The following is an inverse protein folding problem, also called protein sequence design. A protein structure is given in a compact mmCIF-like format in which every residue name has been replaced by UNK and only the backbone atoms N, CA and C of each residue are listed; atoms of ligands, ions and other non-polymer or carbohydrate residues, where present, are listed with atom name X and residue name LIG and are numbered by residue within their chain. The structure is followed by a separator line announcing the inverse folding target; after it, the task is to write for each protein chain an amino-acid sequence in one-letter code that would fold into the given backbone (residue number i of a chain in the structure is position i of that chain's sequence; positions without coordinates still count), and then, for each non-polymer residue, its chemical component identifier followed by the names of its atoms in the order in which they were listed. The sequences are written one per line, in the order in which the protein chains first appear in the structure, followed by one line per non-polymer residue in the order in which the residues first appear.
data_IF_597431160207
#
_entry.id   IF_597431160207
#
_cell.length_a   1.000
_cell.length_b   1.000
_cell.length_c   1.000
_cell.angle_alpha   90.00
_cell.angle_beta   90.00
_cell.angle_gamma   90.00
#
_symmetry.space_group_name_H-M   'P 1'
#
loop_
_entity.id
_entity.type
_entity.pdbx_description
1 polymer ?
#
# COMPACT_ATOMS: atom_id res chain seq x y z
N UNK A 1 10.29 34.78 18.60
CA UNK A 1 11.47 34.83 17.61
C UNK A 1 12.13 33.27 17.96
N UNK A 2 12.03 32.60 19.26
CA UNK A 2 12.44 31.37 19.40
C UNK A 2 11.76 30.27 18.49
N UNK A 3 10.61 30.51 18.33
CA UNK A 3 10.00 29.05 17.51
C UNK A 3 9.98 29.58 16.12
N UNK A 4 10.25 30.36 15.95
CA UNK A 4 10.58 31.02 14.44
C UNK A 4 11.73 30.20 13.75
N UNK A 5 12.73 30.16 15.34
CA UNK A 5 14.15 30.29 14.66
C UNK A 5 14.63 28.59 15.03
N UNK A 6 13.57 28.14 15.97
CA UNK A 6 13.25 26.84 15.89
C UNK A 6 12.74 25.53 14.48
N UNK A 7 11.34 26.60 14.48
CA UNK A 7 11.07 26.19 12.68
C UNK A 7 12.12 26.23 11.83
N UNK A 8 12.82 27.47 11.38
CA UNK A 8 13.98 27.31 10.42
C UNK A 8 14.72 26.35 10.70
N UNK A 9 15.30 26.46 12.14
CA UNK A 9 16.14 25.19 11.77
C UNK A 9 16.11 23.84 11.57
N UNK A 10 14.79 23.27 11.89
CA UNK A 10 13.88 22.28 11.59
C UNK A 10 13.75 22.21 9.56
N UNK A 11 13.22 23.26 9.50
CA UNK A 11 13.43 23.11 7.90
C UNK A 11 14.61 22.71 7.39
N UNK A 12 16.14 23.76 7.64
CA UNK A 12 17.09 23.55 7.10
C UNK A 12 18.08 21.72 7.34
N UNK A 13 17.11 21.34 8.36
CA UNK A 13 17.82 19.94 8.62
C UNK A 13 16.75 19.07 7.75
N UNK A 14 15.57 19.75 7.20
CA UNK A 14 14.53 18.74 6.40
C UNK A 14 15.36 18.92 4.83
N UNK A 15 15.72 20.09 4.61
CA UNK A 15 15.93 20.04 2.87
C UNK A 15 17.81 19.59 3.47
N UNK A 16 18.50 19.37 4.28
CA UNK A 16 19.54 18.41 4.17
C UNK A 16 19.09 17.25 4.17
N UNK A 17 18.24 16.58 4.90
CA UNK A 17 17.74 15.37 4.83
C UNK A 17 17.59 15.02 3.01
N UNK A 18 16.93 15.62 2.71
CA UNK A 18 16.16 15.43 1.15
C UNK A 18 17.10 15.28 0.29
N UNK A 19 18.32 16.38 0.13
CA UNK A 19 19.20 17.09 -0.53
C UNK A 19 20.09 15.26 -0.66
N UNK A 20 20.37 14.90 0.72
CA UNK A 20 21.52 13.99 1.19
C UNK A 20 20.99 12.39 0.65
N UNK A 21 19.30 12.05 0.78
CA UNK A 21 18.47 11.21 0.23
C UNK A 21 17.49 11.25 -0.95
N UNK A 22 18.25 12.44 -2.09
CA UNK A 22 17.27 12.61 -3.35
C UNK A 22 17.43 11.42 -3.99
N UNK A 23 18.31 10.59 -4.16
CA UNK A 23 18.57 9.48 -4.94
C UNK A 23 17.98 8.37 -4.14
N UNK A 24 17.36 8.28 -3.22
CA UNK A 24 16.51 7.19 -2.62
C UNK A 24 15.09 7.26 -2.55
N UNK A 25 14.67 8.97 -2.46
CA UNK A 25 13.21 9.33 -2.83
C UNK A 25 12.99 9.59 -4.17
N UNK A 26 13.50 9.18 -5.35
CA UNK A 26 13.42 9.49 -6.81
C UNK A 26 13.59 8.11 -7.28
N UNK A 27 14.33 7.54 -6.59
CA UNK A 27 14.27 5.67 -7.17
C UNK A 27 12.49 5.22 -6.49
N UNK A 28 12.49 5.43 -5.15
CA UNK A 28 11.36 5.08 -4.56
C UNK A 28 10.42 5.84 -5.45
N UNK A 29 10.28 6.69 -4.93
CA UNK A 29 8.49 7.77 -5.73
C UNK A 29 8.46 7.26 -7.66
N UNK A 30 9.15 6.86 -8.35
CA UNK A 30 9.47 6.06 -9.41
C UNK A 30 8.60 3.93 -9.30
N UNK A 31 9.28 3.84 -8.36
CA UNK A 31 8.74 2.35 -7.87
C UNK A 31 7.63 2.32 -7.52
N UNK A 32 7.69 3.24 -6.51
CA UNK A 32 5.67 3.47 -6.20
C UNK A 32 4.65 3.63 -7.02
N UNK A 33 5.16 4.48 -7.99
CA UNK A 33 4.28 4.94 -9.38
C UNK A 33 4.11 3.35 -10.27
N UNK A 34 5.28 3.00 -10.47
CA UNK A 34 5.50 1.86 -11.35
C UNK A 34 4.25 0.42 -10.35
N UNK A 35 4.52 0.49 -8.95
CA UNK A 35 3.71 -0.45 -7.96
C UNK A 35 2.28 -0.23 -8.71
N UNK A 36 1.47 1.39 -8.02
CA UNK A 36 0.33 1.25 -8.01
C UNK A 36 -0.22 1.43 -9.25
N UNK A 37 1.00 1.27 -10.80
CA UNK A 37 -0.10 1.19 -11.85
C UNK A 37 0.15 -0.51 -12.05
N UNK A 38 1.01 -1.17 -11.85
CA UNK A 38 0.71 -2.84 -11.80
C UNK A 38 0.03 -3.43 -11.23
N UNK A 39 -0.13 -3.19 -9.89
CA UNK A 39 -1.36 -3.84 -9.16
C UNK A 39 -2.81 -3.36 -9.88
N UNK A 40 -2.95 -2.77 -9.76
CA UNK A 40 -4.26 -2.71 -10.44
C UNK A 40 -4.83 -2.94 -12.24
N UNK A 41 -3.56 -2.43 -13.06
CA UNK A 41 -3.63 -3.11 -14.22
C UNK A 41 -3.61 -5.19 -13.97
N UNK A 42 -2.85 -5.51 -13.39
CA UNK A 42 -3.55 -7.26 -12.97
C UNK A 42 -4.72 -7.11 -12.70
N UNK A 43 -5.30 -6.89 -12.09
CA UNK A 43 -6.41 -7.08 -11.72
C UNK A 43 -7.74 -6.79 -12.80
N UNK A 44 -7.45 -5.90 -13.60
CA UNK A 44 -8.00 -5.47 -14.80
C UNK A 44 -8.26 -6.60 -16.09
N UNK A 45 -6.35 -6.79 -16.27
CA UNK A 45 -6.06 -7.95 -17.23
C UNK A 45 -6.89 -9.41 -16.78
N UNK A 46 -6.38 -9.59 -15.65
CA UNK A 46 -6.86 -10.98 -15.17
C UNK A 46 -8.91 -10.91 -15.38
N UNK A 47 -9.18 -9.73 -15.35
CA UNK A 47 -11.34 -9.85 -15.64
C UNK A 47 -11.23 -9.81 -17.20
N UNK A 48 -10.07 -9.53 -18.04
CA UNK A 48 -10.24 -9.55 -19.61
C UNK A 48 -9.70 -10.47 -19.99
N UNK A 49 -9.39 -11.60 -19.53
CA UNK A 49 -8.48 -12.82 -19.56
C UNK A 49 -9.86 -13.84 -19.35
N UNK A 50 -10.72 -13.09 -18.58
CA UNK A 50 -11.56 -14.83 -17.93
C UNK A 50 -11.36 -15.13 -16.80
N UNK A 51 -10.47 -14.61 -16.16
CA UNK A 51 -10.01 -15.76 -15.19
C UNK A 51 -11.20 -15.68 -13.97
N UNK A 52 -11.30 -17.17 -13.42
CA UNK A 52 -11.96 -17.16 -12.53
C UNK A 52 -12.29 -16.07 -10.98
N UNK A 53 -13.26 -16.00 -10.03
CA UNK A 53 -12.92 -15.39 -8.94
C UNK A 53 -11.70 -15.84 -8.05
N UNK A 54 -11.81 -17.03 -8.24
CA UNK A 54 -10.40 -17.95 -7.42
C UNK A 54 -9.81 -17.68 -7.60
N UNK A 55 -9.50 -17.81 -9.09
CA UNK A 55 -7.87 -17.54 -9.72
C UNK A 55 -7.23 -16.01 -9.23
N UNK A 56 -8.39 -14.97 -9.24
CA UNK A 56 -8.04 -13.52 -8.97
C UNK A 56 -7.74 -13.59 -7.77
N UNK A 57 -8.32 -13.84 -6.77
CA UNK A 57 -8.39 -13.68 -5.45
C UNK A 57 -7.04 -14.89 -4.83
N UNK A 58 -6.60 -15.69 -5.48
CA UNK A 58 -5.43 -16.66 -5.19
C UNK A 58 -4.19 -15.63 -5.80
N UNK A 59 -4.25 -14.69 -7.01
CA UNK A 59 -3.29 -14.05 -7.38
C UNK A 59 -3.30 -12.58 -6.75
N UNK A 60 -4.15 -12.54 -6.02
CA UNK A 60 -4.23 -10.97 -5.00
C UNK A 60 -3.69 -11.38 -3.99
N UNK A 61 -3.74 -12.34 -3.05
CA UNK A 61 -3.25 -13.30 -1.81
C UNK A 61 -1.93 -13.55 -1.78
N UNK A 62 -1.25 -14.49 -3.43
CA UNK A 62 -0.37 -14.18 -3.49
C UNK A 62 1.26 -13.44 -3.58
N UNK A 63 0.41 -11.87 -3.41
CA UNK A 63 1.69 -10.78 -3.63
C UNK A 63 1.76 -10.58 -1.95
N UNK A 64 0.47 -10.65 -1.02
CA UNK A 64 0.73 -10.68 0.61
C UNK A 64 1.31 -11.47 0.65
N UNK A 65 1.26 -13.08 0.86
CA UNK A 65 1.97 -13.98 1.62
C UNK A 65 3.58 -13.88 1.25
N UNK A 66 3.93 -13.08 -0.14
CA UNK A 66 5.32 -13.25 -0.53
C UNK A 66 5.80 -11.64 0.43
N UNK A 67 4.64 -10.60 0.64
CA UNK A 67 4.90 -9.66 1.61
C UNK A 67 5.37 -10.06 2.76
N UNK A 68 4.35 -11.10 3.41
CA UNK A 68 4.63 -11.50 4.61
C UNK A 68 5.92 -12.39 5.15
N UNK A 69 5.86 -13.26 3.67
CA UNK A 69 7.32 -13.97 4.26
C UNK A 69 8.70 -13.01 4.29
N UNK A 70 8.20 -11.89 3.47
CA UNK A 70 9.78 -11.38 3.04
C UNK A 70 9.87 -10.49 4.22
N UNK A 71 8.98 -10.33 5.15
CA UNK A 71 9.18 -9.13 6.35
C UNK A 71 10.07 -10.03 7.47
N UNK A 72 9.60 -11.01 7.20
CA UNK A 72 11.17 -12.28 8.20
C UNK A 72 12.57 -12.65 7.60
N UNK A 73 12.28 -12.64 6.48
CA UNK A 73 13.73 -13.21 5.91
C UNK A 73 14.53 -11.68 5.51
N UNK A 74 13.56 -10.40 4.60
CA UNK A 74 14.62 -9.42 4.71
C UNK A 74 15.32 -8.48 5.71
N UNK A 75 15.14 -8.22 6.58
CA UNK A 75 15.93 -7.81 7.86
C UNK A 75 17.14 -8.73 7.87
N UNK A 76 16.96 -9.63 7.49
CA UNK A 76 18.64 -10.92 7.56
C UNK A 76 19.37 -10.62 6.81
N UNK A 77 18.62 -10.53 5.18
CA UNK A 77 19.71 -10.53 3.84
C UNK A 77 19.88 -9.22 3.97
N UNK A 78 19.50 -8.22 4.10
CA UNK A 78 19.67 -6.53 4.31
C UNK A 78 20.64 -6.37 5.19
N UNK A 79 21.13 -6.91 6.26
CA UNK A 79 22.23 -6.84 7.27
C UNK A 79 23.25 -7.84 6.99
N UNK A 80 23.07 -8.96 5.96
CA UNK A 80 24.44 -9.46 5.55
C UNK A 80 24.88 -8.89 4.03
N UNK A 81 24.33 -8.50 3.16
CA UNK A 81 24.01 -7.99 2.16
C UNK A 81 24.57 -6.72 1.33
N UNK A 82 23.88 -5.88 2.64
CA UNK A 82 23.68 -4.41 2.58
C UNK A 82 22.31 -4.07 1.58
N UNK A 83 21.88 -2.51 1.89
CA UNK A 83 21.08 -2.14 1.22
C UNK A 83 20.97 -1.99 0.00
N UNK A 84 21.96 -1.39 -1.13
CA UNK A 84 22.23 -0.97 -1.87
C UNK A 84 21.82 -2.54 -2.79
N UNK A 85 22.58 -3.24 -2.40
CA UNK A 85 22.59 -4.47 -3.33
C UNK A 85 21.02 -5.42 -3.71
N UNK A 86 20.78 -5.01 -2.02
CA UNK A 86 19.10 -6.05 -1.52
C UNK A 86 18.15 -4.89 -2.30
N UNK A 87 18.32 -3.58 -2.63
CA UNK A 87 17.90 -2.91 -3.20
C UNK A 87 17.42 -3.35 -4.67
N UNK A 88 18.36 -3.01 -5.48
CA UNK A 88 19.21 -3.56 -6.54
C UNK A 88 18.59 -4.84 -7.05
N UNK A 89 18.68 -5.83 -6.39
CA UNK A 89 17.93 -6.69 -6.34
C UNK A 89 16.26 -7.11 -6.38
N UNK A 90 16.04 -6.67 -5.53
CA UNK A 90 14.65 -6.36 -5.42
C UNK A 90 13.55 -5.77 -6.71
N UNK A 91 14.47 -5.09 -6.77
CA UNK A 91 13.42 -3.92 -8.08
C UNK A 91 13.49 -4.55 -9.60
N UNK A 92 15.27 -5.64 -9.49
CA UNK A 92 15.36 -6.68 -10.84
C UNK A 92 14.37 -7.49 -10.76
N UNK A 93 14.30 -8.03 -9.66
CA UNK A 93 13.29 -9.12 -9.54
C UNK A 93 11.99 -9.09 -9.65
N UNK A 94 11.33 -7.77 -9.18
CA UNK A 94 10.35 -6.97 -9.34
C UNK A 94 9.32 -6.63 -11.11
N UNK A 95 10.43 -6.36 -11.60
CA UNK A 95 10.76 -6.31 -13.16
C UNK A 95 10.55 -7.30 -13.73
N UNK A 96 11.50 -8.42 -13.53
CA UNK A 96 11.64 -9.48 -14.16
C UNK A 96 9.72 -10.30 -13.97
N UNK A 97 9.30 -9.72 -12.80
CA UNK A 97 7.77 -10.42 -13.02
C UNK A 97 7.08 -9.98 -13.29
N UNK A 98 7.10 -8.37 -13.68
CA UNK A 98 6.01 -7.64 -14.58
C UNK A 98 6.04 -8.42 -16.22
N UNK A 99 7.45 -8.72 -16.53
CA UNK A 99 7.47 -9.66 -17.84
C UNK A 99 6.97 -10.79 -17.99
N UNK A 100 6.94 -11.68 -16.66
CA UNK A 100 6.37 -12.99 -16.50
C UNK A 100 4.93 -13.10 -16.75
N UNK A 101 4.00 -11.87 -16.25
CA UNK A 101 2.69 -11.84 -16.08
C UNK A 101 2.62 -11.92 -18.09
N UNK A 102 3.02 -10.67 -19.07
CA UNK A 102 2.96 -11.20 -20.34
C UNK A 102 3.00 -12.59 -21.27
N UNK A 103 4.02 -12.98 -20.58
CA UNK A 103 4.86 -14.27 -21.73
C UNK A 103 3.93 -15.36 -20.90
N UNK A 104 3.61 -15.49 -20.26
CA UNK A 104 2.76 -16.47 -19.44
C UNK A 104 1.42 -16.17 -18.55
N UNK A 105 0.47 -16.01 -19.76
CA UNK A 105 -0.99 -16.06 -19.12
C UNK A 105 -1.58 -17.13 -18.66
N UNK A 106 -1.55 -17.21 -17.42
CA UNK A 106 -1.58 -18.76 -16.94
C UNK A 106 -2.06 -17.98 -15.08
N UNK A 107 -3.22 -18.09 -14.42
CA UNK A 107 -3.46 -18.24 -13.18
C UNK A 107 -2.33 -18.35 -12.04
N UNK A 108 -1.80 -19.61 -12.27
CA UNK A 108 -0.99 -20.20 -11.13
C UNK A 108 0.60 -19.84 -11.41
N UNK A 109 1.26 -19.27 -12.54
CA UNK A 109 2.22 -18.55 -12.74
C UNK A 109 1.93 -17.08 -12.51
N UNK A 110 0.81 -15.97 -12.81
CA UNK A 110 0.51 -15.00 -12.18
C UNK A 110 0.37 -15.26 -10.27
N UNK A 111 0.23 -16.10 -10.35
CA UNK A 111 0.23 -16.31 -8.46
C UNK A 111 1.51 -16.34 -7.92
N UNK A 112 2.43 -17.02 -8.76
CA UNK A 112 3.75 -16.75 -8.04
C UNK A 112 4.83 -15.70 -8.69
N UNK A 113 4.45 -14.96 -9.58
CA UNK A 113 5.11 -13.85 -10.23
C UNK A 113 4.46 -12.94 -8.65
N UNK A 114 3.21 -12.98 -8.62
CA UNK A 114 2.69 -11.93 -8.05
C UNK A 114 3.25 -11.89 -6.43
N UNK A 115 3.64 -13.71 -5.43
CA UNK A 115 4.56 -14.08 -4.64
C UNK A 115 5.90 -13.04 -4.86
N UNK A 116 6.76 -13.10 -5.97
CA UNK A 116 8.05 -12.70 -6.26
C UNK A 116 7.39 -10.88 -6.06
N UNK A 117 6.51 -10.11 -6.70
CA UNK A 117 6.08 -8.75 -6.44
C UNK A 117 6.12 -8.58 -5.08
N UNK A 118 5.57 -9.16 -4.14
CA UNK A 118 5.17 -9.11 -2.68
C UNK A 118 6.61 -9.00 -1.90
N UNK A 119 7.59 -10.15 -2.40
CA UNK A 119 8.24 -10.27 -1.81
C UNK A 119 9.59 -9.39 -1.49
N UNK A 120 9.52 -8.93 -3.39
CA UNK A 120 10.50 -7.65 -3.70
C UNK A 120 10.03 -6.39 -2.98
N UNK A 121 8.61 -5.98 -3.08
CA UNK A 121 8.36 -5.10 -2.35
C UNK A 121 8.31 -4.68 -1.02
N UNK A 122 8.44 -5.54 -0.45
CA UNK A 122 8.34 -5.42 1.27
C UNK A 122 10.10 -5.82 1.44
N UNK A 123 10.60 -6.10 0.72
CA UNK A 123 12.22 -5.33 0.97
C UNK A 123 12.78 -4.03 0.32
N UNK A 124 12.20 -3.67 -0.52
CA UNK A 124 12.07 -2.19 -1.34
C UNK A 124 11.33 -1.51 0.10
N UNK A 125 10.65 -1.50 1.03
CA UNK A 125 10.14 -0.29 1.74
C UNK A 125 10.86 -0.51 3.28
N UNK A 126 11.19 -2.24 3.51
CA UNK A 126 12.20 -2.25 4.36
C UNK A 126 13.54 -1.37 4.32
N UNK A 127 13.93 -1.34 3.33
CA UNK A 127 15.37 -0.60 2.95
C UNK A 127 15.16 0.78 3.00
N UNK A 128 13.95 1.46 2.44
CA UNK A 128 13.92 2.83 2.53
C UNK A 128 13.21 3.40 3.79
N UNK A 129 12.69 2.67 4.61
CA UNK A 129 12.53 2.82 5.87
C UNK A 129 13.84 2.75 6.90
N UNK A 130 14.41 1.64 6.58
CA UNK A 130 15.55 1.60 7.64
C UNK A 130 16.68 2.65 7.03
N UNK A 131 16.90 3.45 5.65
CA UNK A 131 17.41 4.53 5.25
C UNK A 131 16.86 5.87 5.83
N UNK A 132 15.76 6.02 5.74
CA UNK A 132 15.33 7.25 6.04
C UNK A 132 15.06 7.55 7.82
N UNK A 133 15.20 6.44 8.68
CA UNK A 133 15.13 6.45 10.03
C UNK A 133 16.95 6.57 10.44
N UNK A 134 17.50 6.13 10.05
CA UNK A 134 18.96 6.23 10.34
C UNK A 134 19.36 7.77 9.99
N UNK A 135 19.22 8.75 9.02
CA UNK A 135 19.13 10.06 8.57
C UNK A 135 18.47 10.70 9.48
N UNK A 136 16.85 10.77 10.05
CA UNK A 136 16.72 11.38 10.57
C UNK A 136 16.93 11.04 11.88
N UNK A 137 16.60 12.23 13.03
CA UNK A 137 16.50 12.49 14.22
C UNK A 137 15.44 12.67 15.13
N UNK A 138 15.40 12.40 16.62
CA UNK A 138 14.28 12.51 17.02
C UNK A 138 13.71 13.79 16.71
N UNK A 139 13.44 14.79 16.44
CA UNK A 139 12.72 15.98 15.78
C UNK A 139 12.38 16.09 14.66
N UNK A 140 13.24 15.10 13.59
CA UNK A 140 12.81 15.05 12.14
C UNK A 140 12.06 13.52 11.69
N UNK A 141 12.50 13.34 12.65
CA UNK A 141 11.57 11.49 12.25
C UNK A 141 10.17 11.36 11.97
N UNK A 142 9.10 12.14 12.23
CA UNK A 142 7.75 12.42 12.14
C UNK A 142 7.44 12.71 10.31
N UNK A 143 8.05 14.11 10.57
CA UNK A 143 8.42 14.58 9.45
C UNK A 143 9.07 14.00 7.70
N UNK A 144 9.78 12.96 8.04
CA UNK A 144 10.76 12.42 7.04
C UNK A 144 9.46 11.35 7.04
N UNK A 145 9.02 10.39 7.73
CA UNK A 145 8.04 9.58 7.35
C UNK A 145 7.41 9.80 6.91
N UNK A 146 6.30 11.67 7.50
CA UNK A 146 4.86 11.92 6.72
C UNK A 146 5.56 12.08 4.70
N UNK A 147 6.38 12.44 5.18
CA UNK A 147 7.00 13.18 3.56
C UNK A 147 6.92 11.37 2.67
N UNK A 148 7.28 10.55 3.11
CA UNK A 148 7.72 8.89 2.78
C UNK A 148 6.44 8.50 2.67
N UNK A 149 5.32 8.51 3.23
CA UNK A 149 3.90 7.95 3.18
C UNK A 149 3.39 9.24 2.31
N UNK A 150 3.65 10.54 2.27
CA UNK A 150 2.90 11.15 1.05
C UNK A 150 3.47 11.03 -0.14
N UNK A 151 4.81 10.82 -0.57
CA UNK A 151 5.09 9.86 -1.35
C UNK A 151 4.74 8.70 -1.89
N UNK A 152 4.21 8.01 -1.21
CA UNK A 152 3.66 6.75 -1.41
C UNK A 152 2.25 6.60 -2.02
N UNK A 153 1.27 7.62 -0.94
CA UNK A 153 0.21 7.48 -1.64
C UNK A 153 0.00 8.44 -3.27
N UNK A 154 0.45 9.44 -3.35
CA UNK A 154 0.86 10.42 -4.35
C UNK A 154 1.21 9.70 -5.64
N UNK A 155 2.13 8.81 -5.05
CA UNK A 155 3.00 7.64 -6.45
C UNK A 155 1.93 6.74 -6.99
N UNK A 156 1.61 5.81 -5.84
CA UNK A 156 0.40 4.73 -6.07
C UNK A 156 -1.16 5.43 -6.55
N UNK A 157 -1.34 7.14 -6.47
CA UNK A 157 -2.26 7.86 -7.48
C UNK A 157 -1.97 8.10 -8.93
N UNK A 158 -0.54 8.49 -8.82
CA UNK A 158 -0.10 8.91 -10.25
C UNK A 158 0.38 7.76 -11.53
N UNK A 159 0.10 6.18 -10.30
CA UNK A 159 0.38 5.16 -10.98
C UNK A 159 -0.68 4.95 -11.76
N UNK A 160 -1.76 4.71 -11.01
CA UNK A 160 -3.33 4.77 -11.37
C UNK A 160 -3.58 5.11 -12.86
N UNK A 161 -3.42 6.62 -12.80
CA UNK A 161 -3.55 7.27 -14.03
C UNK A 161 -2.55 6.78 -14.96
N UNK A 162 -1.63 6.07 -15.21
CA UNK A 162 -0.98 4.96 -16.32
C UNK A 162 -1.55 4.05 -17.08
N UNK A 163 -2.66 3.98 -16.36
CA UNK A 163 -3.82 2.66 -16.72
C UNK A 163 -4.51 3.16 -18.50
N UNK A 164 -4.21 4.27 -18.21
CA UNK A 164 -4.90 5.23 -19.59
C UNK A 164 -3.58 5.49 -21.23
N UNK A 165 -2.81 4.51 -20.77
CA UNK A 165 -1.42 4.72 -21.75
C UNK A 165 -1.70 3.87 -22.72
N UNK A 166 -2.06 3.06 -22.11
CA UNK A 166 -2.48 2.03 -23.25
C UNK A 166 -3.28 0.82 -23.22
N UNK A 167 -3.73 0.03 -23.63
CA UNK A 167 -4.72 -1.10 -23.77
C UNK A 167 -4.20 -2.45 -22.93
N UNK A 168 -5.09 -2.35 -21.67
CA UNK A 168 -4.77 -3.14 -20.84
C UNK A 168 -3.91 -4.76 -21.72
N UNK A 169 -4.88 -5.26 -22.52
CA UNK A 169 -4.66 -6.40 -23.15
C UNK A 169 -3.24 -6.69 -23.66
N UNK A 170 -2.70 -5.49 -23.77
CA UNK A 170 -1.30 -5.39 -24.47
C UNK A 170 0.05 -5.98 -23.85
N UNK A 171 0.67 -5.61 -24.19
CA UNK A 171 2.27 -5.76 -23.16
C UNK A 171 2.62 -4.51 -23.06
N UNK A 172 2.48 -3.70 -24.17
CA UNK A 172 3.16 -2.29 -23.28
C UNK A 172 3.26 -1.69 -22.13
N UNK A 173 2.12 -2.06 -21.38
CA UNK A 173 1.95 -1.53 -20.13
C UNK A 173 3.03 -2.15 -19.28
N UNK A 174 3.26 -3.61 -19.65
CA UNK A 174 4.07 -4.46 -18.45
C UNK A 174 5.33 -4.14 -19.05
N UNK A 175 5.44 -3.71 -20.24
CA UNK A 175 6.91 -3.49 -20.60
C UNK A 175 7.60 -1.82 -19.67
N UNK A 176 6.65 -1.12 -19.92
CA UNK A 176 6.30 0.28 -19.12
C UNK A 176 7.17 0.24 -17.59
N UNK A 177 5.88 -0.66 -17.09
CA UNK A 177 6.68 -1.26 -15.73
C UNK A 177 7.42 -1.73 -15.26
N UNK A 178 8.29 -2.35 -16.01
CA UNK A 178 9.45 -3.37 -16.11
C UNK A 178 10.53 -1.77 -16.27
N UNK A 179 10.74 -0.97 -17.30
CA UNK A 179 11.27 0.06 -17.72
C UNK A 179 11.17 0.84 -16.36
N UNK A 180 10.17 1.19 -15.47
CA UNK A 180 10.16 2.15 -14.07
C UNK A 180 10.81 1.68 -13.23
N UNK A 181 10.79 0.57 -12.95
CA UNK A 181 11.20 -0.27 -11.84
C UNK A 181 12.94 -0.51 -12.14
N UNK A 182 13.28 -0.54 -13.20
CA UNK A 182 14.65 -0.67 -13.71
C UNK A 182 15.71 0.80 -13.94
N UNK A 183 14.88 2.10 -14.17
CA UNK A 183 15.03 3.04 -14.37
C UNK A 183 15.17 3.31 -12.71
N UNK A 184 14.38 3.35 -12.40
CA UNK A 184 14.53 3.84 -10.39
C UNK A 184 15.94 2.82 -9.47
N UNK A 185 16.37 2.40 -10.58
CA UNK A 185 17.67 2.14 -9.88
C UNK A 185 19.10 2.85 -9.82
N UNK A 186 18.68 3.53 -10.83
CA UNK A 186 19.82 4.63 -11.59
C UNK A 186 20.36 5.35 -10.76
N UNK A 187 19.24 6.36 -10.02
CA UNK A 187 19.86 7.31 -8.97
C UNK A 187 20.12 6.55 -7.69
N UNK A 188 20.05 5.30 -7.10
CA UNK A 188 20.97 4.23 -6.18
C UNK A 188 21.79 4.33 -6.49
N UNK A 189 22.28 3.50 -7.69
CA UNK A 189 23.41 2.86 -7.97
C UNK A 189 24.50 3.99 -8.44
N UNK A 190 24.31 5.38 -8.87
CA UNK A 190 24.57 6.33 -9.04
C UNK A 190 25.43 7.03 -7.64
N UNK A 191 24.91 6.97 -6.67
CA UNK A 191 25.03 7.91 -5.34
C UNK A 191 26.10 7.60 -4.60
N UNK A 192 26.86 8.32 -4.73
CA UNK A 192 28.45 8.31 -4.04
C UNK A 192 27.95 8.44 -2.40
N UNK A 193 26.66 8.17 -2.03
CA UNK A 193 26.48 8.38 -0.37
C UNK A 193 26.31 7.05 0.15
N UNK A 194 27.37 7.04 1.49
CA UNK A 194 27.37 5.36 1.79
C UNK A 194 25.99 5.07 2.38
N UNK A 195 25.45 3.68 2.10
CA UNK A 195 24.24 3.43 2.97
C UNK A 195 24.23 3.14 4.23
N UNK A 196 22.74 3.32 5.34
CA UNK A 196 23.19 3.13 6.80
C UNK A 196 24.03 2.00 7.27
N UNK A 197 24.15 1.79 8.50
CA UNK A 197 24.95 0.47 8.84
C UNK A 197 23.39 0.03 8.98
N UNK A 198 22.85 -1.07 8.88
CA UNK A 198 21.92 -2.14 9.21
C UNK A 198 22.25 -2.35 10.78
N UNK A 199 21.43 -1.59 11.80
CA UNK A 199 20.94 -1.74 13.33
C UNK A 199 20.30 -3.44 13.54
N UNK A 200 21.09 -4.50 14.27
CA UNK A 200 20.01 -5.37 14.26
C UNK A 200 18.83 -4.90 15.44
N UNK A 201 17.59 -4.29 14.92
CA UNK A 201 16.51 -4.21 15.73
C UNK A 201 16.36 -5.71 16.29
N UNK A 202 16.19 -5.41 17.65
CA UNK A 202 15.55 -6.62 19.14
C UNK A 202 13.88 -6.81 18.05
N UNK A 203 13.81 -7.99 17.33
CA UNK A 203 12.31 -8.07 16.98
C UNK A 203 11.43 -8.43 18.21
N UNK A 204 10.14 -7.87 18.05
CA UNK A 204 9.09 -8.10 19.26
C UNK A 204 8.62 -9.48 18.95
N UNK A 205 8.33 -10.46 19.42
CA UNK A 205 7.22 -11.53 19.17
C UNK A 205 6.01 -10.91 19.00
N UNK A 206 4.65 -11.55 18.15
CA UNK A 206 3.68 -11.55 17.42
C UNK A 206 3.01 -11.44 18.69
N UNK A 207 2.93 -12.97 19.64
CA UNK A 207 2.16 -13.61 20.93
C UNK A 207 2.54 -12.25 22.23
N UNK A 208 4.20 -11.39 21.78
CA UNK A 208 4.15 -10.50 22.79
C UNK A 208 3.19 -8.65 22.63
N UNK A 209 3.00 -8.50 21.02
CA UNK A 209 1.89 -7.34 20.91
C UNK A 209 0.84 -7.67 21.18
N UNK A 210 0.56 -9.12 20.71
CA UNK A 210 -0.93 -9.81 21.73
C UNK A 210 -1.25 -9.45 23.13
N UNK A 211 -0.24 -9.22 23.85
CA UNK A 211 -0.41 -9.37 25.50
C UNK A 211 0.01 -7.50 25.92
N UNK A 212 1.14 -6.71 24.86
CA UNK A 212 0.62 -5.55 25.16
C UNK A 212 -0.22 -4.90 24.89
N UNK A 213 -0.75 -5.07 23.66
CA UNK A 213 -2.13 -4.54 22.87
C UNK A 213 -2.96 -5.43 21.59
N UNK A 214 -3.91 -5.77 22.86
CA UNK A 214 -4.76 -6.84 22.06
C UNK A 214 -5.82 -6.23 21.24
N UNK A 215 -5.96 -5.00 21.69
CA UNK A 215 -7.00 -4.25 20.59
C UNK A 215 -6.09 -3.80 18.93
N UNK A 216 -4.93 -3.29 19.53
CA UNK A 216 -4.36 -2.84 18.75
C UNK A 216 -3.83 -3.93 17.60
N UNK A 217 -3.44 -5.05 17.95
CA UNK A 217 -3.06 -6.36 17.14
C UNK A 217 -4.24 -6.41 16.80
N UNK A 218 -5.40 -6.86 17.19
CA UNK A 218 -6.47 -7.35 16.51
C UNK A 218 -6.77 -6.65 15.43
N UNK A 219 -7.06 -5.15 15.51
CA UNK A 219 -7.06 -3.91 14.72
C UNK A 219 -6.56 -4.31 14.11
N UNK A 220 -5.32 -4.44 13.90
CA UNK A 220 -4.35 -4.49 12.42
C UNK A 220 -4.51 -5.36 11.63
N UNK A 221 -5.08 -6.95 12.18
CA UNK A 221 -5.70 -7.94 11.17
C UNK A 221 -6.92 -7.47 10.45
N UNK A 222 -7.49 -6.61 11.30
CA UNK A 222 -8.71 -6.42 10.44
C UNK A 222 -8.72 -5.49 9.59
N UNK A 223 -7.32 -4.34 9.69
CA UNK A 223 -7.32 -3.83 9.18
C UNK A 223 -6.52 -4.46 7.58
N UNK A 224 -5.72 -5.14 7.65
CA UNK A 224 -4.77 -6.05 6.42
C UNK A 224 -6.61 -6.70 6.09
N UNK A 225 -7.13 -6.90 6.35
CA UNK A 225 -8.47 -7.98 5.67
C UNK A 225 -9.61 -6.77 4.84
N UNK A 226 -9.27 -5.70 5.03
CA UNK A 226 -10.35 -4.50 4.52
C UNK A 226 -9.12 -3.68 3.31
N UNK A 227 -7.99 -3.74 3.84
CA UNK A 227 -6.88 -3.09 2.93
C UNK A 227 -6.59 -3.94 1.88
N UNK A 228 -6.38 -5.00 1.76
CA UNK A 228 -6.44 -6.30 0.34
C UNK A 228 -7.32 -5.86 -1.01
N UNK A 229 -8.74 -6.16 -0.38
CA UNK A 229 -9.15 -5.80 -1.50
C UNK A 229 -9.19 -4.16 -1.80
N UNK A 230 -9.13 -3.44 -0.92
CA UNK A 230 -9.25 -2.05 -1.34
C UNK A 230 -7.98 -1.63 -2.37
N UNK A 231 -7.09 -2.33 -2.46
CA UNK A 231 -6.00 -1.94 -3.12
C UNK A 231 -5.50 -2.57 -4.49
N UNK A 232 -6.27 -4.44 -4.31
CA UNK A 232 -6.49 -4.53 -5.55
C UNK A 232 -7.47 -5.40 -6.54
N UNK A 233 -8.42 -5.44 -5.28
CA UNK A 233 -9.81 -6.13 -5.65
C UNK A 233 -10.88 -4.71 -6.34
N UNK A 234 -10.21 -3.46 -6.05
CA UNK A 234 -11.25 -2.51 -6.50
C UNK A 234 -11.09 -2.31 -8.26
N UNK A 235 -10.33 -2.16 -8.34
CA UNK A 235 -9.94 -2.22 -10.01
C UNK A 235 -10.40 -3.50 -10.55
N UNK A 236 -10.85 -4.87 -10.29
CA UNK A 236 -11.47 -5.80 -11.14
C UNK A 236 -12.84 -5.77 -10.57
N UNK A 237 -13.44 -5.32 -9.14
CA UNK A 237 -14.78 -4.32 -9.43
C UNK A 237 -15.15 -3.38 -10.33
N UNK A 238 -14.96 -2.33 -9.89
CA UNK A 238 -14.89 -1.31 -11.26
C UNK A 238 -15.19 -1.86 -12.72
N UNK A 239 -14.28 -2.50 -13.25
CA UNK A 239 -14.61 -3.47 -14.64
C UNK A 239 -15.67 -4.28 -14.40
N UNK A 240 -15.47 -4.85 -13.49
CA UNK A 240 -17.44 -5.79 -13.71
C UNK A 240 -18.72 -4.72 -13.47
N UNK A 241 -18.50 -3.83 -12.95
CA UNK A 241 -19.01 -2.67 -13.35
C UNK A 241 -19.49 -2.20 -14.12
N UNK A 242 -18.97 -2.73 -15.49
CA UNK A 242 -18.20 -1.74 -16.60
C UNK A 242 -18.05 -0.75 -16.72
N UNK A 243 -17.08 0.09 -15.96
CA UNK A 243 -16.80 1.41 -16.11
C UNK A 243 -15.60 1.18 -17.06
N UNK A 244 -15.10 2.59 -17.68
CA UNK A 244 -14.18 2.49 -18.56
C UNK A 244 -13.05 2.76 -17.75
N UNK A 245 -11.59 2.25 -18.66
CA UNK A 245 -10.26 2.34 -18.01
C UNK A 245 -10.27 4.03 -17.28
N UNK A 246 -11.12 4.65 -17.81
CA UNK A 246 -10.50 6.22 -17.24
C UNK A 246 -11.34 6.28 -16.10
N UNK A 247 -12.47 6.26 -16.23
CA UNK A 247 -13.69 6.21 -14.84
C UNK A 247 -12.57 5.05 -13.56
N UNK A 248 -12.28 4.02 -13.79
CA UNK A 248 -11.45 3.52 -13.09
C UNK A 248 -10.36 3.73 -12.91
N UNK A 249 -9.86 4.54 -13.53
CA UNK A 249 -8.74 5.40 -12.70
C UNK A 249 -8.71 6.07 -11.80
N UNK A 250 -9.76 7.05 -12.35
CA UNK A 250 -9.92 7.99 -11.56
C UNK A 250 -10.31 7.44 -9.90
N UNK A 251 -11.50 6.76 -9.98
CA UNK A 251 -11.68 6.33 -8.74
C UNK A 251 -10.52 5.55 -8.10
N UNK A 252 -9.18 4.84 -8.63
CA UNK A 252 -8.43 4.66 -7.66
C UNK A 252 -7.60 5.54 -7.59
N UNK A 253 -7.34 6.96 -7.86
CA UNK A 253 -6.36 8.01 -8.00
C UNK A 253 -7.30 8.54 -6.46
N UNK A 254 -8.86 8.70 -7.15
CA UNK A 254 -9.94 9.40 -5.66
C UNK A 254 -9.61 8.19 -4.42
N UNK A 255 -9.55 7.47 -4.22
CA UNK A 255 -8.93 6.68 -3.05
C UNK A 255 -7.97 7.10 -2.62
N UNK A 256 -6.77 6.72 -3.41
CA UNK A 256 -5.38 6.61 -2.45
C UNK A 256 -5.91 8.63 -2.53
N UNK A 257 -5.57 9.45 -2.82
CA UNK A 257 -5.81 10.80 -2.35
C UNK A 257 -6.68 10.96 -0.79
N UNK A 258 -7.63 10.15 -0.97
CA UNK A 258 -8.70 10.58 0.02
C UNK A 258 -8.15 9.74 1.31
N UNK A 259 -7.29 8.86 1.06
CA UNK A 259 -6.46 7.94 2.12
C UNK A 259 -5.57 9.21 2.33
N UNK A 260 -4.71 9.58 1.64
CA UNK A 260 -3.33 10.85 1.99
C UNK A 260 -4.24 12.03 3.16
N UNK A 261 -5.30 12.41 2.38
CA UNK A 261 -6.05 13.65 2.59
C UNK A 261 -6.80 13.64 4.08
N UNK A 262 -7.15 12.36 4.74
CA UNK A 262 -7.85 11.69 5.86
C UNK A 262 -6.70 11.51 6.73
N UNK A 263 -5.81 11.03 6.35
CA UNK A 263 -4.42 10.85 7.03
C UNK A 263 -4.13 12.26 8.49
N UNK A 264 -4.12 13.65 7.72
CA UNK A 264 -4.19 13.94 8.72
C UNK A 264 -5.36 15.08 9.56
N UNK A 265 -6.08 15.23 9.32
CA UNK A 265 -7.77 15.31 10.51
C UNK A 265 -7.94 13.75 11.34
N UNK A 266 -8.06 12.64 10.44
CA UNK A 266 -8.12 11.26 11.61
C UNK A 266 -6.95 11.10 12.67
N UNK A 267 -5.91 11.54 12.33
CA UNK A 267 -4.45 11.51 12.95
C UNK A 267 -4.66 12.66 13.96
N UNK A 268 -5.08 13.94 14.08
CA UNK A 268 -4.96 14.84 14.91
C UNK A 268 -6.28 14.79 15.62
N UNK A 269 -7.02 13.92 15.58
CA UNK A 269 -8.22 13.51 16.33
C UNK A 269 -7.60 12.48 17.32
N UNK A 270 -6.96 11.60 16.91
CA UNK A 270 -6.24 10.48 17.66
C UNK A 270 -5.11 10.86 18.61
N UNK A 271 -5.00 12.30 18.36
CA UNK A 271 -3.77 12.95 19.13
C UNK A 271 -4.47 13.25 20.68
N UNK A 272 -5.71 13.75 20.14
CA UNK A 272 -6.54 15.05 21.48
C UNK A 272 -7.61 13.97 21.68
N UNK A 273 -7.75 12.69 21.56
CA UNK A 273 -9.41 11.46 22.24
C UNK A 273 -8.34 9.98 22.37
N UNK A 274 -9.11 9.47 22.87
CA UNK A 274 -8.36 7.78 22.83
C UNK A 274 -8.40 7.26 21.64
N UNK A 275 -7.29 6.59 21.04
CA UNK A 275 -7.43 6.22 19.99
C UNK A 275 -8.23 5.10 19.49
N UNK A 276 -8.74 4.42 21.04
CA UNK A 276 -9.16 3.15 20.74
C UNK A 276 -10.83 4.27 19.57
N UNK A 277 -11.24 5.28 20.54
CA UNK A 277 -12.41 5.85 20.13
C UNK A 277 -12.16 6.02 18.61
N UNK A 278 -11.32 6.72 18.51
CA UNK A 278 -11.17 7.30 16.80
C UNK A 278 -10.82 5.93 16.31
N UNK A 279 -10.37 4.64 16.25
CA UNK A 279 -9.94 3.42 15.01
C UNK A 279 -11.78 2.79 15.26
N UNK A 280 -12.76 2.73 16.25
CA UNK A 280 -13.67 2.21 16.64
C UNK A 280 -14.78 3.23 15.48
N UNK A 281 -14.94 4.69 15.58
CA UNK A 281 -15.91 5.74 15.08
C UNK A 281 -15.24 5.74 13.23
N UNK A 282 -14.09 5.75 12.88
CA UNK A 282 -13.50 5.45 11.76
C UNK A 282 -13.90 4.03 10.76
N UNK A 283 -14.05 2.83 11.61
CA UNK A 283 -14.18 1.72 11.16
C UNK A 283 -15.81 1.72 11.36
N UNK A 284 -16.61 2.12 11.86
CA UNK A 284 -18.45 2.24 12.03
C UNK A 284 -18.25 3.04 10.59
N UNK A 285 -18.15 4.75 10.37
CA UNK A 285 -18.08 5.30 8.83
C UNK A 285 -17.57 4.73 7.54
N UNK A 286 -16.34 3.47 8.33
CA UNK A 286 -16.24 2.89 6.89
C UNK A 286 -16.92 1.96 6.36
N UNK A 287 -18.09 1.07 7.85
CA UNK A 287 -19.13 0.25 7.25
C UNK A 287 -20.25 0.98 6.89
N UNK A 288 -20.34 2.32 7.38
CA UNK A 288 -21.91 3.16 6.80
C UNK A 288 -21.65 3.36 5.26
N UNK A 289 -19.80 3.53 4.76
CA UNK A 289 -19.67 4.25 3.43
C UNK A 289 -19.79 3.05 2.72
N UNK A 290 -19.42 1.42 3.05
CA UNK A 290 -19.18 0.24 2.25
C UNK A 290 -20.93 -0.53 2.34
N UNK A 291 -21.86 0.06 3.33
CA UNK A 291 -23.03 -0.15 3.05
C UNK A 291 -23.84 0.54 2.03
N UNK A 292 -23.28 1.63 2.09
CA UNK A 292 -24.21 2.89 0.94
C UNK A 292 -23.48 2.96 -0.35
N UNK A 293 -22.38 1.83 -0.70
CA UNK A 293 -21.61 2.23 -1.65
C UNK A 293 -22.65 0.54 -2.12
N UNK A 294 -22.64 -0.42 -1.71
CA UNK A 294 -23.59 -1.53 -1.84
C UNK A 294 -24.65 -1.39 -2.52
N UNK A 295 -25.38 -0.54 -2.06
CA UNK A 295 -26.97 -0.21 -2.11
C UNK A 295 -27.09 0.81 -3.74
N UNK A 296 -25.88 1.90 -3.69
CA UNK A 296 -26.16 2.57 -5.15
C UNK A 296 -25.48 1.42 -6.21
N UNK A 297 -24.91 0.75 -5.92
CA UNK A 297 -24.38 -0.36 -6.80
C UNK A 297 -25.18 -1.54 -7.55
N UNK A 298 -26.52 -1.38 -6.34
CA UNK A 298 -27.31 -2.30 -6.96
C UNK A 298 -26.73 -3.75 -6.57
N UNK A 299 -25.64 -3.92 -5.98
CA UNK A 299 -25.19 -5.31 -5.88
C UNK A 299 -26.04 -5.96 -4.32
N UNK A 300 -26.82 -4.89 -3.59
CA UNK A 300 -27.69 -5.79 -2.35
C UNK A 300 -28.73 -6.78 -2.79
N UNK A 301 -29.39 -6.31 -3.76
CA UNK A 301 -30.18 -7.16 -4.99
C UNK A 301 -29.84 -8.70 -5.11
N UNK A 302 -28.57 -8.77 -5.67
CA UNK A 302 -27.97 -10.24 -5.77
C UNK A 302 -27.03 -11.27 -4.50
N UNK A 303 -27.46 -10.40 -3.58
CA UNK A 303 -26.40 -10.85 -1.98
C UNK A 303 -27.24 -12.54 -1.83
N UNK A 304 -28.87 -13.00 -1.99
CA UNK A 304 -29.10 -14.15 -2.07
C UNK A 304 -28.59 -15.11 -3.10
N UNK A 305 -28.40 -14.76 -3.96
CA UNK A 305 -27.79 -15.57 -4.93
C UNK A 305 -26.30 -15.42 -5.11
N UNK A 306 -25.55 -14.91 -4.34
CA UNK A 306 -23.85 -14.97 -4.43
C UNK A 306 -23.21 -16.02 -3.91
N UNK A 307 -24.29 -16.88 -2.60
CA UNK A 307 -24.08 -18.39 -2.15
C UNK A 307 -24.68 -19.43 -3.29
N UNK A 308 -25.56 -19.28 -4.07
CA UNK A 308 -26.09 -20.62 -4.75
C UNK A 308 -25.83 -20.41 -6.80
N UNK A 309 -25.32 -19.34 -6.73
CA UNK A 309 -25.06 -19.27 -8.45
C UNK A 309 -23.89 -18.45 -8.94
N UNK A 310 -22.86 -19.05 -9.63
CA UNK A 310 -21.64 -18.72 -10.36
C UNK A 310 -21.67 -17.47 -11.22
N UNK A 311 -22.92 -16.81 -11.47
CA UNK A 311 -22.78 -15.59 -12.28
C UNK A 311 -23.69 -14.57 -11.17
N UNK A 312 -22.83 -13.50 -10.51
CA UNK A 312 -23.64 -12.50 -10.23
C UNK A 312 -24.17 -11.71 -11.12
N UNK A 313 -25.15 -11.37 -11.49
CA UNK A 313 -26.22 -10.66 -12.67
C UNK A 313 -25.65 -9.23 -11.57
N UNK A 314 -25.02 -7.94 -11.84
CA UNK A 314 -24.89 -6.86 -11.27
C UNK A 314 -26.04 -5.81 -12.24
N UNK A 315 -26.96 -5.00 -11.94
CA UNK A 315 -27.83 -4.21 -12.32
C UNK A 315 -26.80 -2.82 -12.45
N UNK A 316 -26.96 -2.52 -13.99
CA UNK A 316 -26.19 -1.74 -14.29
C UNK A 316 -26.71 -0.16 -13.84
N UNK A 317 -25.64 0.98 -13.72
CA UNK A 317 -26.19 2.19 -13.51
C UNK A 317 -27.14 2.71 -14.61
N UNK A 318 -28.53 3.05 -13.92
CA UNK A 318 -29.63 3.76 -14.66
C UNK A 318 -28.88 5.15 -14.77
N UNK A 319 -28.06 5.75 -14.27
CA UNK A 319 -28.05 7.04 -14.63
C UNK A 319 -26.34 7.61 -14.11
N UNK A 320 -26.39 8.57 -14.59
CA UNK A 320 -24.61 8.80 -14.05
C UNK A 320 -24.48 9.56 -12.91
N UNK A 321 -25.88 9.92 -12.15
CA UNK A 321 -25.88 10.04 -10.86
C UNK A 321 -24.96 9.43 -10.09
N UNK A 322 -25.84 8.05 -10.30
CA UNK A 322 -25.44 6.66 -9.26
C UNK A 322 -23.95 6.41 -9.32
N UNK A 323 -23.31 6.46 -10.42
CA UNK A 323 -22.30 6.58 -10.77
C UNK A 323 -21.31 7.34 -9.74
N UNK A 324 -21.61 8.84 -9.59
CA UNK A 324 -21.46 9.82 -8.76
C UNK A 324 -21.03 9.66 -7.34
N UNK A 325 -22.59 8.99 -7.08
CA UNK A 325 -22.92 8.31 -5.49
C UNK A 325 -21.79 7.36 -5.25
N UNK A 326 -21.75 6.72 -6.38
CA UNK A 326 -20.88 4.97 -5.78
C UNK A 326 -19.09 5.84 -5.91
N UNK A 327 -18.95 6.80 -6.44
CA UNK A 327 -17.16 6.85 -6.14
C UNK A 327 -17.52 8.05 -5.09
N UNK A 328 -18.13 8.74 -4.75
CA UNK A 328 -18.01 9.68 -3.32
C UNK A 328 -17.86 8.65 -2.40
N UNK A 329 -18.86 7.64 -2.33
CA UNK A 329 -19.12 6.77 -0.95
C UNK A 329 -17.98 5.86 -0.77
N UNK A 330 -17.32 5.27 -2.13
CA UNK A 330 -16.16 4.12 -2.28
C UNK A 330 -14.57 5.34 -1.52
N UNK A 331 -14.92 6.87 -1.71
CA UNK A 331 -13.46 7.88 -1.65
C UNK A 331 -13.80 8.03 0.05
N UNK A 332 -14.77 8.10 0.13
CA UNK A 332 -14.83 7.96 1.59
C UNK A 332 -15.06 6.73 2.78
N UNK A 333 -15.11 5.93 2.62
CA UNK A 333 -15.10 4.29 2.97
C UNK A 333 -13.66 4.28 2.90
N UNK A 334 -12.84 4.69 1.79
CA UNK A 334 -11.15 4.55 1.64
C UNK A 334 -10.29 5.48 2.38
N UNK A 335 -10.76 7.06 2.85
CA UNK A 335 -10.81 7.88 3.38
C UNK A 335 -10.46 7.72 4.87
N UNK A 336 -11.69 6.88 5.34
CA UNK A 336 -11.72 6.68 6.48
C UNK A 336 -10.86 5.00 6.81
N UNK A 337 -10.75 4.35 6.17
CA UNK A 337 -9.91 2.79 6.18
C UNK A 337 -8.64 3.08 6.46
N UNK A 338 -8.12 4.08 5.31
CA UNK A 338 -6.31 3.70 5.08
C UNK A 338 -5.58 4.49 6.32
N UNK A 339 -6.49 5.69 7.32
CA UNK A 339 -5.89 5.96 8.18
C UNK A 339 -5.98 4.77 9.37
N UNK A 340 -6.44 3.64 9.51
CA UNK A 340 -6.31 2.84 10.24
C UNK A 340 -5.08 2.23 10.91
N UNK A 341 -4.38 1.87 9.48
CA UNK A 341 -2.99 1.31 9.73
C UNK A 341 -2.22 2.03 10.53
N UNK A 342 -1.58 3.71 10.37
CA UNK A 342 -1.12 4.42 11.39
C UNK A 342 -1.86 4.66 12.45
N UNK A 343 -2.40 4.89 12.87
CA UNK A 343 -3.43 4.51 14.26
C UNK A 343 -3.21 3.86 14.87
N UNK A 344 -3.59 2.14 14.18
CA UNK A 344 -3.14 1.06 15.21
C UNK A 344 -1.55 0.93 15.15
N UNK A 345 -0.72 1.62 14.52
CA UNK A 345 0.70 1.24 14.91
C UNK A 345 1.21 2.20 16.18
N UNK A 346 0.46 3.49 15.94
CA UNK A 346 0.24 4.27 16.79
C UNK A 346 -0.32 3.90 18.62
N UNK A 347 -1.39 3.86 18.19
CA UNK A 347 -2.01 2.67 19.71
C UNK A 347 -0.94 1.93 20.29
N UNK A 348 -0.46 1.32 19.69
CA UNK A 348 0.68 0.05 20.37
C UNK A 348 1.83 0.64 20.43
N UNK A 349 2.09 2.25 19.76
CA UNK A 349 3.35 2.21 19.93
C UNK A 349 3.34 3.35 21.65
N UNK A 350 2.27 3.85 21.95
CA UNK A 350 1.98 4.60 23.07
C UNK A 350 1.86 3.64 24.20
N UNK A 351 1.77 2.86 24.07
CA UNK A 351 2.15 1.37 25.46
C UNK A 351 3.73 0.19 25.24
N UNK A 352 4.43 1.06 24.48
CA UNK A 352 5.94 0.57 24.88
C UNK A 352 7.09 1.74 24.73
N UNK A 353 7.95 1.29 25.24
CA UNK A 353 9.52 2.13 25.27
C UNK A 353 9.65 2.63 23.68
N UNK A 354 10.43 3.97 23.41
CA UNK A 354 10.55 4.11 21.68
C UNK A 354 11.71 3.17 21.53
N UNK A 355 12.40 2.82 21.97
CA UNK A 355 13.61 2.21 21.58
C UNK A 355 13.12 0.69 20.59
N UNK A 356 11.90 0.62 21.11
CA UNK A 356 10.83 -0.62 20.63
C UNK A 356 9.87 -0.14 19.16
N UNK A 357 9.90 1.11 19.08
CA UNK A 357 8.72 1.59 18.18
C UNK A 357 9.41 0.64 16.43
N UNK A 358 10.35 0.64 16.01
CA UNK A 358 11.00 -0.01 14.76
C UNK A 358 10.37 -1.93 15.01
N UNK A 359 11.21 -2.24 16.06
CA UNK A 359 10.31 -3.91 16.45
C UNK A 359 9.16 -4.16 15.98
N UNK A 360 8.41 -3.42 17.16
CA UNK A 360 6.89 -3.62 16.61
C UNK A 360 6.43 -2.83 15.35
N UNK A 361 6.75 -1.56 15.04
CA UNK A 361 6.51 -1.54 13.49
C UNK A 361 6.51 -2.80 12.52
N UNK A 362 7.50 -3.62 12.51
CA UNK A 362 7.79 -4.65 11.99
C UNK A 362 6.90 -6.25 12.41
N UNK A 363 6.66 -6.04 13.31
CA UNK A 363 5.94 -6.96 13.93
C UNK A 363 4.06 -7.11 13.79
N UNK A 364 4.20 -5.55 13.61
CA UNK A 364 2.18 -5.12 12.99
C UNK A 364 2.38 -5.18 11.79
N UNK A 365 3.30 -5.20 11.02
CA UNK A 365 3.46 -5.29 9.21
C UNK A 365 3.31 -6.73 8.65
N UNK A 366 3.89 -7.81 9.54
CA UNK A 366 3.37 -9.24 10.08
C UNK A 366 2.08 -9.87 10.53
N UNK A 367 1.38 -9.41 10.86
CA UNK A 367 -0.06 -9.29 11.46
C UNK A 367 -0.90 -8.55 10.63
N UNK A 368 -0.70 -7.55 10.03
CA UNK A 368 -1.28 -7.22 9.07
C UNK A 368 -1.03 -7.63 7.84
N UNK A 369 -0.41 -8.44 7.27
CA UNK A 369 0.10 -9.48 6.35
C UNK A 369 -1.41 -10.38 6.80
N UNK A 370 -1.07 -11.29 7.65
CA UNK A 370 -1.75 -12.12 8.12
C UNK A 370 -3.77 -11.82 7.69
N UNK A 371 -3.75 -10.72 7.66
CA UNK A 371 -5.23 -10.21 7.83
C UNK A 371 -5.24 -9.85 6.09
N UNK A 372 -4.25 -9.89 5.38
CA UNK A 372 -4.13 -9.19 4.33
C UNK A 372 -4.20 -10.55 3.38
N UNK A 373 -3.74 -12.13 3.48
CA UNK A 373 -4.08 -13.35 2.50
C UNK A 373 -5.25 -13.43 2.81
#
# INVERSE_FOLDING_TARGET
LVAFVLDWSIRLIMYKIIKNSWALFTGFTIIIISHGFFGNLLGIRAVLEDFNYIAIGAMMSGYFSGFFIGAFLIPKLVSKVGHIRVFAAFASMASLSSLVHVVFVDPLIWTLARFLTGFSMIGIFVIVESWLNDRANNKTRGKVLSLYMFITFAGLALGNLLLNISNPKNYEPFILISLLLSIALVPILLTKRKPPKFKKTTSIKIKELFKISPFGSFSMICTGFIFAPIFYLLSVYAIKMKLSIFETSLLLLGTMLAGALFQWPIGSLSDKYDRRVIIIGSSIAASIFAILSIIVSGAGASLPNLFMETTVSFNYFSTTMDKTKLFLFIILLTGTTLPLFSLNLALVNDQIPKEKFVAAGGGLNIIFGIGAI
#
